data_IF_021744820306
#
_entry.id   IF_021744820306
#
_cell.length_a   1.000
_cell.length_b   1.000
_cell.length_c   1.000
_cell.angle_alpha   90.00
_cell.angle_beta   90.00
_cell.angle_gamma   90.00
#
_symmetry.space_group_name_H-M   'P 1'
#
loop_
_entity.id
_entity.type
_entity.pdbx_description
1 polymer ?
#
# COMPACT_ATOMS: atom_id res chain seq x y z
N UNK A 1 -13.45 20.04 -9.41
CA UNK A 1 -12.98 18.41 -10.17
C UNK A 1 -14.36 17.94 -8.83
N UNK A 2 -15.20 16.85 -9.49
CA UNK A 2 -15.73 16.32 -8.46
C UNK A 2 -15.59 15.15 -7.67
N UNK A 3 -15.58 14.99 -6.59
CA UNK A 3 -15.07 14.28 -5.96
C UNK A 3 -15.04 12.47 -6.15
N UNK A 4 -15.73 12.70 -7.47
CA UNK A 4 -15.84 11.40 -8.08
C UNK A 4 -14.80 10.86 -8.90
N UNK A 5 -14.25 12.35 -9.37
CA UNK A 5 -13.33 12.36 -10.69
C UNK A 5 -12.02 12.12 -9.72
N UNK A 6 -11.68 13.07 -8.48
CA UNK A 6 -10.71 12.98 -7.90
C UNK A 6 -10.08 11.60 -7.54
N UNK A 7 -11.27 10.60 -6.84
CA UNK A 7 -11.19 9.43 -6.00
C UNK A 7 -10.96 8.45 -7.49
N UNK A 8 -11.30 8.59 -8.50
CA UNK A 8 -10.58 7.54 -10.19
C UNK A 8 -9.29 8.51 -10.14
N UNK A 9 -8.60 9.71 -10.09
CA UNK A 9 -7.07 9.77 -10.64
C UNK A 9 -6.13 9.49 -9.32
N UNK A 10 -6.82 9.22 -8.46
CA UNK A 10 -6.03 8.82 -6.83
C UNK A 10 -5.91 7.05 -7.18
N UNK A 11 -7.11 6.43 -7.68
CA UNK A 11 -6.84 4.70 -7.92
C UNK A 11 -6.29 4.56 -9.39
N UNK A 12 -5.94 5.84 -10.11
CA UNK A 12 -5.25 4.97 -11.55
C UNK A 12 -3.82 5.82 -11.03
N UNK A 13 -3.50 6.67 -10.23
CA UNK A 13 -1.93 6.66 -9.24
C UNK A 13 -1.68 5.67 -8.71
N UNK A 14 -2.58 4.59 -7.83
CA UNK A 14 -2.45 3.91 -6.62
C UNK A 14 -2.01 2.63 -7.95
N UNK A 15 -2.58 2.23 -9.31
CA UNK A 15 -2.01 1.26 -9.66
C UNK A 15 -0.56 1.88 -10.48
N UNK A 16 -0.52 3.04 -10.97
CA UNK A 16 0.85 3.70 -11.25
C UNK A 16 2.10 3.23 -10.34
N UNK A 17 1.55 3.09 -9.04
CA UNK A 17 2.60 3.39 -8.43
C UNK A 17 3.04 1.62 -7.69
N UNK A 18 1.69 0.85 -7.72
CA UNK A 18 1.89 -0.53 -7.87
C UNK A 18 2.77 -0.55 -9.13
N UNK A 19 2.67 -0.29 -10.17
CA UNK A 19 3.76 -1.11 -11.47
C UNK A 19 4.97 -0.85 -10.87
N UNK A 20 5.38 0.71 -10.75
CA UNK A 20 6.47 0.56 -10.67
C UNK A 20 7.18 -0.06 -9.43
N UNK A 21 6.46 0.12 -8.27
CA UNK A 21 7.34 -0.95 -6.88
C UNK A 21 6.74 -2.14 -7.49
N UNK A 22 5.96 -2.80 -8.47
CA UNK A 22 6.30 -4.30 -8.45
C UNK A 22 7.79 -4.59 -9.94
N UNK A 23 8.27 -3.34 -10.29
CA UNK A 23 9.15 -3.58 -11.33
C UNK A 23 10.32 -3.34 -10.31
N UNK A 24 10.47 -2.70 -9.30
CA UNK A 24 11.59 -2.59 -8.19
C UNK A 24 11.71 -3.31 -7.49
N UNK A 25 10.91 -3.79 -6.63
CA UNK A 25 10.94 -4.85 -5.79
C UNK A 25 10.68 -6.08 -5.83
N UNK A 26 10.73 -6.90 -6.47
CA UNK A 26 10.36 -7.90 -7.13
C UNK A 26 9.22 -8.76 -6.25
N UNK A 27 9.72 -10.03 -6.16
CA UNK A 27 7.87 -10.76 -5.40
C UNK A 27 8.09 -10.64 -3.96
N UNK A 28 8.84 -9.63 -3.42
CA UNK A 28 8.94 -10.16 -1.82
C UNK A 28 7.45 -9.73 -1.05
N UNK A 29 6.53 -9.27 -2.02
CA UNK A 29 5.52 -8.96 -1.31
C UNK A 29 4.96 -10.69 -1.35
N UNK A 30 4.50 -11.22 -2.11
CA UNK A 30 4.17 -12.38 -3.13
C UNK A 30 4.59 -13.57 -2.15
N UNK A 31 6.28 -13.68 -1.90
CA UNK A 31 6.99 -14.43 -1.05
C UNK A 31 6.30 -14.84 0.40
N UNK A 32 6.49 -13.35 0.69
CA UNK A 32 6.05 -13.27 2.06
C UNK A 32 4.53 -13.58 2.20
N UNK A 33 3.66 -13.04 1.61
CA UNK A 33 2.03 -13.64 1.36
C UNK A 33 1.95 -15.36 1.05
N UNK A 34 3.20 -15.93 0.41
CA UNK A 34 3.19 -17.36 0.61
C UNK A 34 3.06 -17.81 1.55
N UNK A 35 4.38 -17.28 2.11
CA UNK A 35 5.58 -17.94 3.68
C UNK A 35 4.20 -18.01 4.71
N UNK A 36 3.43 -16.91 5.20
CA UNK A 36 2.87 -16.44 6.34
C UNK A 36 1.45 -15.86 6.34
N UNK A 37 0.87 -16.06 4.88
CA UNK A 37 -0.27 -15.97 4.83
C UNK A 37 -0.75 -14.45 4.79
N UNK A 38 -1.87 -14.56 5.53
CA UNK A 38 -2.69 -12.91 6.39
C UNK A 38 -1.82 -12.44 6.97
N UNK A 39 -1.27 -12.92 7.94
CA UNK A 39 -0.06 -12.47 9.11
C UNK A 39 1.21 -11.24 7.76
N UNK A 40 1.62 -11.35 7.27
CA UNK A 40 2.35 -10.66 6.32
C UNK A 40 1.64 -9.47 6.20
N UNK A 41 0.78 -9.18 5.26
CA UNK A 41 -0.08 -7.55 5.38
C UNK A 41 -0.25 -7.43 6.49
N UNK A 42 -0.38 -8.25 7.24
CA UNK A 42 -1.15 -7.22 8.86
C UNK A 42 -0.16 -6.32 9.43
N UNK A 43 1.04 -6.88 8.95
CA UNK A 43 2.06 -6.42 9.75
C UNK A 43 2.75 -5.05 9.07
N UNK A 44 2.69 -5.30 7.45
CA UNK A 44 3.04 -4.10 6.16
C UNK A 44 1.94 -2.70 6.62
N UNK A 45 0.74 -3.58 7.08
CA UNK A 45 -0.29 -2.38 7.16
C UNK A 45 -0.06 -1.61 8.67
N UNK A 46 0.70 -2.13 9.92
CA UNK A 46 0.56 -2.11 11.20
C UNK A 46 2.19 -0.76 10.96
N UNK A 47 3.03 -1.37 10.28
CA UNK A 47 4.27 -0.32 10.31
C UNK A 47 3.70 0.81 9.29
N UNK A 48 3.23 0.83 8.69
CA UNK A 48 2.64 2.09 7.38
C UNK A 48 1.93 2.91 8.06
N UNK A 49 0.80 2.38 8.85
CA UNK A 49 -0.12 2.85 10.03
C UNK A 49 0.66 3.54 11.10
N UNK A 50 1.37 3.16 11.88
CA UNK A 50 2.67 3.52 12.35
C UNK A 50 3.17 4.92 12.53
N UNK A 51 3.79 5.11 10.73
CA UNK A 51 4.30 5.97 10.47
C UNK A 51 3.61 6.93 9.79
N UNK A 52 2.07 6.85 9.77
CA UNK A 52 1.02 7.89 9.25
C UNK A 52 0.96 8.22 10.82
N UNK A 53 0.49 7.99 11.82
CA UNK A 53 0.80 8.27 13.26
C UNK A 53 1.24 9.23 13.72
N UNK A 54 2.80 8.96 13.32
CA UNK A 54 4.03 9.78 13.59
C UNK A 54 4.16 10.98 13.25
N UNK A 55 3.77 10.53 11.38
CA UNK A 55 3.36 11.84 10.59
C UNK A 55 2.36 13.18 11.15
N UNK A 56 1.99 12.66 11.56
CA UNK A 56 0.33 13.53 11.91
C UNK A 56 0.27 14.26 13.67
N UNK A 57 1.60 13.90 14.18
CA UNK A 57 2.10 14.09 15.44
C UNK A 57 3.12 14.98 15.49
N UNK A 58 4.20 15.34 14.56
CA UNK A 58 5.19 15.79 14.06
C UNK A 58 5.22 16.10 12.72
N UNK A 59 5.12 17.28 12.43
CA UNK A 59 5.09 18.35 11.34
C UNK A 59 6.60 17.75 10.77
N UNK A 60 6.71 16.92 9.67
CA UNK A 60 7.63 15.61 9.81
C UNK A 60 8.99 16.91 9.39
N UNK A 61 9.83 16.52 10.60
CA UNK A 61 10.92 17.07 10.37
C UNK A 61 12.13 16.41 9.47
N UNK A 62 11.42 14.91 8.84
CA UNK A 62 12.17 14.44 7.68
C UNK A 62 11.56 14.38 6.31
N UNK A 63 12.30 14.87 5.21
CA UNK A 63 11.84 15.11 3.94
C UNK A 63 11.39 14.04 3.00
N UNK A 64 11.83 12.80 3.28
CA UNK A 64 11.54 11.85 2.43
C UNK A 64 10.35 11.18 2.00
N UNK A 65 9.46 11.20 2.51
CA UNK A 65 7.99 10.60 2.07
C UNK A 65 6.40 11.64 2.80
N UNK A 66 5.71 12.17 2.08
CA UNK A 66 4.96 12.41 2.82
C UNK A 66 4.09 11.46 3.39
N UNK A 67 2.62 12.38 4.04
CA UNK A 67 1.28 12.02 4.84
C UNK A 67 0.92 11.21 3.75
N UNK A 68 0.47 11.95 2.42
CA UNK A 68 -0.06 10.96 0.85
C UNK A 68 0.72 10.31 0.70
N UNK A 69 2.07 9.76 0.44
CA UNK A 69 2.64 8.89 -0.23
C UNK A 69 2.60 7.82 1.00
N UNK A 70 2.14 7.40 2.77
CA UNK A 70 1.85 7.17 3.17
C UNK A 70 0.46 6.49 3.13
N UNK A 71 -0.10 6.97 2.77
CA UNK A 71 -2.25 6.81 2.96
C UNK A 71 -2.41 5.90 1.58
N UNK A 72 -1.36 6.59 -0.11
CA UNK A 72 -1.49 5.70 -0.81
C UNK A 72 -0.95 4.08 -0.55
N UNK A 73 0.35 4.00 0.18
CA UNK A 73 1.03 2.40 0.75
C UNK A 73 0.23 1.86 1.16
N UNK A 74 -0.73 2.59 2.29
CA UNK A 74 -1.71 1.83 2.60
C UNK A 74 -2.60 0.87 1.79
N UNK A 75 -3.57 1.86 0.85
CA UNK A 75 -4.06 1.54 -0.05
C UNK A 75 -4.02 0.68 -0.92
N UNK A 76 -2.52 0.64 -1.02
CA UNK A 76 -1.83 0.02 -2.05
C UNK A 76 -2.11 -1.75 -1.71
N UNK A 77 -1.39 -1.83 -0.32
CA UNK A 77 -1.42 -3.01 0.53
C UNK A 77 -3.03 -3.69 0.74
N UNK A 78 -3.56 -2.52 0.97
CA UNK A 78 -4.88 -3.71 0.82
C UNK A 78 -5.45 -4.42 0.01
N UNK A 79 -5.37 -3.69 -1.42
CA UNK A 79 -5.49 -3.74 -3.16
C UNK A 79 -4.64 -4.49 -2.98
N UNK A 80 -3.40 -5.06 -3.13
CA UNK A 80 -2.73 -6.09 -2.89
C UNK A 80 -2.68 -7.53 -2.24
N UNK A 81 -3.52 -7.39 -1.09
CA UNK A 81 -3.97 -8.42 -0.21
C UNK A 81 -5.23 -8.79 -1.03
N UNK A 82 -6.06 -7.93 -0.70
CA UNK A 82 -7.35 -8.71 -2.08
C UNK A 82 -6.86 -9.19 -3.16
N UNK A 83 -6.29 -9.02 -3.66
CA UNK A 83 -5.75 -9.73 -5.15
C UNK A 83 -5.48 -10.88 -4.70
N UNK A 84 -4.20 -11.48 -3.76
CA UNK A 84 -3.95 -12.55 -2.99
C UNK A 84 -4.84 -13.38 -2.62
N UNK A 85 -5.81 -12.82 -1.73
CA UNK A 85 -6.93 -13.71 -1.37
C UNK A 85 -7.64 -14.39 -2.66
N UNK A 86 -8.00 -13.24 -3.74
CA UNK A 86 -9.14 -13.62 -4.73
C UNK A 86 -8.13 -14.74 -5.44
N UNK A 87 -7.06 -14.36 -5.38
CA UNK A 87 -6.60 -15.28 -6.56
C UNK A 87 -6.19 -16.89 -6.02
N UNK A 88 -6.01 -16.43 -4.80
CA UNK A 88 -5.96 -17.91 -3.84
C UNK A 88 -7.03 -18.94 -3.93
N UNK A 89 -8.86 -18.23 -3.94
CA UNK A 89 -9.83 -19.00 -4.05
C UNK A 89 -10.21 -19.31 -5.55
N UNK A 90 -8.91 -18.72 -6.30
CA UNK A 90 -9.40 -19.59 -7.69
C UNK A 90 -8.39 -20.87 -8.40
N UNK A 91 -7.59 -21.04 -7.29
CA UNK A 91 -6.82 -22.26 -7.41
C UNK A 91 -7.73 -23.62 -6.80
#
# INVERSE_FOLDING_TARGET
MEKIDQHKEICENLNKIYTAKNTDYGDSFSDGFQEYGLIMPAIRLEDKLRRYKQLIKQDAEVKDESIIDTLLDLANYFIMTIIKIENRDKE
#
